data_IF_172015985754
#
_entry.id   IF_172015985754
#
_cell.length_a   1.000
_cell.length_b   1.000
_cell.length_c   1.000
_cell.angle_alpha   90.00
_cell.angle_beta   90.00
_cell.angle_gamma   90.00
#
_symmetry.space_group_name_H-M   'P 1'
#
loop_
_entity.id
_entity.type
_entity.pdbx_description
1 polymer ?
#
# COMPACT_ATOMS: atom_id res chain seq x y z
N UNK A 1 7.52 4.01 -26.05
CA UNK A 1 7.61 3.83 -24.62
C UNK A 1 6.04 3.59 -24.31
N UNK A 2 4.97 4.50 -24.78
CA UNK A 2 3.55 3.84 -24.90
C UNK A 2 2.85 2.93 -25.47
N UNK A 3 3.27 2.56 -26.77
CA UNK A 3 2.85 1.35 -27.06
C UNK A 3 3.42 -0.13 -26.21
N UNK A 4 4.62 -0.17 -25.60
CA UNK A 4 4.94 -1.23 -25.11
C UNK A 4 4.10 -0.91 -23.70
N UNK A 5 4.26 0.02 -22.78
CA UNK A 5 3.34 0.38 -21.64
C UNK A 5 2.48 -0.19 -21.86
N UNK A 6 1.43 0.22 -22.70
CA UNK A 6 -0.16 0.19 -23.21
C UNK A 6 -0.15 -1.94 -23.46
N UNK A 7 0.39 -2.49 -23.84
CA UNK A 7 0.79 -3.85 -23.90
C UNK A 7 1.22 -4.69 -22.65
N UNK A 8 2.18 -4.35 -21.77
CA UNK A 8 2.29 -4.44 -20.60
C UNK A 8 0.82 -4.33 -19.55
N UNK A 9 0.57 -3.52 -19.95
CA UNK A 9 -1.66 -3.00 -19.32
C UNK A 9 -2.10 -4.21 -19.72
N UNK A 10 -2.61 -4.37 -20.96
CA UNK A 10 -3.53 -5.25 -21.53
C UNK A 10 -2.73 -6.59 -21.02
N UNK A 11 -1.47 -7.09 -21.20
CA UNK A 11 -1.30 -8.11 -20.30
C UNK A 11 -2.07 -8.24 -18.75
N UNK A 12 -1.60 -7.59 -18.36
CA UNK A 12 -2.33 -7.46 -17.08
C UNK A 12 -4.00 -7.78 -16.78
N UNK A 13 -4.57 -7.15 -17.84
CA UNK A 13 -5.83 -7.15 -18.21
C UNK A 13 -6.30 -8.81 -18.14
N UNK A 14 -5.68 -9.59 -18.42
CA UNK A 14 -6.12 -10.89 -19.06
C UNK A 14 -5.10 -11.98 -18.93
N UNK A 15 -4.51 -11.63 -17.20
CA UNK A 15 -4.15 -12.62 -16.65
C UNK A 15 -4.53 -13.55 -16.35
N UNK A 16 -5.78 -13.24 -15.75
CA UNK A 16 -7.01 -14.83 -16.26
C UNK A 16 -7.04 -16.30 -17.01
N UNK A 17 -6.52 -15.31 -18.25
CA UNK A 17 -6.77 -16.35 -19.62
C UNK A 17 -5.27 -16.74 -19.75
N UNK A 18 -4.34 -15.59 -19.62
CA UNK A 18 -2.58 -16.08 -19.38
C UNK A 18 -1.86 -16.58 -18.73
N UNK A 19 -2.20 -16.90 -17.45
CA UNK A 19 -1.93 -17.52 -16.17
C UNK A 19 -0.84 -16.73 -15.16
N UNK A 20 -0.58 -17.39 -14.24
CA UNK A 20 0.00 -16.31 -13.16
C UNK A 20 1.51 -15.93 -13.73
N UNK A 21 2.05 -17.06 -14.32
CA UNK A 21 3.29 -17.41 -14.75
C UNK A 21 3.96 -16.52 -16.41
N UNK A 22 3.24 -16.33 -16.87
CA UNK A 22 2.94 -15.70 -17.71
C UNK A 22 3.19 -14.06 -17.92
N UNK A 23 2.15 -13.31 -16.67
CA UNK A 23 1.74 -12.38 -16.67
C UNK A 23 3.34 -11.80 -16.06
N UNK A 24 3.36 -12.71 -15.25
CA UNK A 24 4.87 -12.17 -14.56
C UNK A 24 6.00 -11.88 -15.79
N UNK A 25 6.25 -12.37 -16.06
CA UNK A 25 7.19 -12.32 -17.33
C UNK A 25 7.33 -11.04 -18.53
N UNK A 26 5.84 -10.81 -18.71
CA UNK A 26 5.54 -9.72 -19.42
C UNK A 26 6.03 -8.06 -19.38
N UNK A 27 6.23 -7.68 -17.73
CA UNK A 27 6.97 -6.43 -17.70
C UNK A 27 8.50 -6.66 -18.19
N UNK A 28 9.11 -7.64 -17.74
CA UNK A 28 10.28 -7.89 -18.29
C UNK A 28 10.75 -7.94 -19.37
N UNK A 29 9.80 -8.81 -20.33
CA UNK A 29 9.75 -8.75 -21.58
C UNK A 29 9.49 -7.63 -22.04
N UNK A 30 8.59 -7.18 -21.87
CA UNK A 30 8.51 -5.12 -22.47
C UNK A 30 10.10 -4.57 -21.82
N UNK A 31 10.47 -4.21 -20.76
CA UNK A 31 12.04 -3.78 -20.74
C UNK A 31 13.09 -4.55 -21.77
N UNK A 32 12.99 -5.60 -21.81
CA UNK A 32 13.70 -5.96 -22.92
C UNK A 32 13.56 -5.65 -24.30
N UNK A 33 12.55 -5.20 -24.57
CA UNK A 33 12.15 -4.53 -25.98
C UNK A 33 12.81 -3.17 -25.51
N UNK A 34 12.04 -2.57 -24.97
CA UNK A 34 13.15 -1.12 -24.89
C UNK A 34 14.24 -0.92 -25.07
N UNK A 35 14.99 -2.11 -23.97
CA UNK A 35 16.75 -1.80 -24.62
C UNK A 35 16.92 -2.63 -25.55
N UNK A 36 16.63 -3.25 -26.17
CA UNK A 36 16.82 -3.70 -27.75
C UNK A 36 16.48 -2.64 -28.77
N UNK A 37 15.28 -2.09 -28.49
CA UNK A 37 15.52 -0.46 -29.52
C UNK A 37 15.99 0.87 -29.20
N UNK A 38 16.84 0.67 -28.39
CA UNK A 38 17.86 1.71 -27.56
C UNK A 38 16.81 2.84 -27.40
N UNK A 39 15.34 2.72 -26.50
CA UNK A 39 14.41 3.78 -26.33
C UNK A 39 14.87 4.02 -24.41
N UNK A 40 15.79 2.93 -23.81
CA UNK A 40 16.12 2.87 -22.57
C UNK A 40 17.63 2.53 -23.13
N UNK A 41 18.43 3.28 -21.62
CA UNK A 41 20.00 2.61 -21.52
C UNK A 41 20.28 2.06 -20.40
N UNK A 42 21.10 1.18 -20.19
CA UNK A 42 21.71 0.34 -19.45
C UNK A 42 21.94 0.82 -18.36
N UNK A 43 22.66 1.77 -18.50
CA UNK A 43 23.10 2.60 -16.75
C UNK A 43 21.44 3.45 -15.90
N UNK A 44 20.40 3.91 -17.25
CA UNK A 44 19.54 3.93 -16.62
C UNK A 44 18.38 2.71 -15.99
N UNK A 45 18.50 1.93 -16.37
CA UNK A 45 18.04 0.83 -15.87
C UNK A 45 18.73 0.15 -14.75
N UNK A 46 19.50 0.40 -14.91
CA UNK A 46 20.89 -0.19 -13.70
C UNK A 46 20.28 0.89 -12.64
N UNK A 47 20.57 2.25 -12.55
CA UNK A 47 20.13 3.30 -11.67
C UNK A 47 18.50 3.30 -11.02
N UNK A 48 17.76 2.86 -11.86
CA UNK A 48 16.04 2.34 -11.42
C UNK A 48 16.48 1.03 -10.72
N UNK A 49 17.03 -0.03 -11.38
CA UNK A 49 17.03 -1.34 -10.05
C UNK A 49 17.74 -0.89 -8.83
N UNK A 50 18.77 -0.10 -8.58
CA UNK A 50 19.44 -0.23 -7.38
C UNK A 50 19.03 1.06 -6.51
N UNK A 51 17.37 1.68 -6.76
CA UNK A 51 16.82 2.65 -6.15
C UNK A 51 15.99 2.05 -4.48
N UNK A 52 16.06 2.53 -3.47
CA UNK A 52 15.75 2.11 -2.48
C UNK A 52 14.58 1.60 -2.02
N UNK A 53 13.13 2.01 -3.25
CA UNK A 53 12.06 1.68 -3.10
C UNK A 53 11.89 -0.09 -3.80
N UNK A 54 12.83 -0.33 -4.79
CA UNK A 54 12.56 -1.46 -5.39
C UNK A 54 13.46 -2.63 -4.11
N UNK A 55 13.92 -2.11 -3.27
CA UNK A 55 14.76 -3.10 -2.48
C UNK A 55 14.01 -3.09 -1.55
N UNK A 56 13.24 -2.34 -1.12
CA UNK A 56 12.21 -2.21 0.13
C UNK A 56 11.00 -3.51 -0.45
N UNK A 57 10.59 -2.87 -1.27
CA UNK A 57 9.59 -3.98 -1.99
C UNK A 57 10.10 -5.85 -1.92
N UNK A 58 10.82 -5.00 -2.04
CA UNK A 58 11.68 -7.11 -2.70
C UNK A 58 11.66 -7.59 -0.96
N UNK A 59 12.38 -6.96 -0.07
CA UNK A 59 12.60 -7.13 1.29
C UNK A 59 11.49 -7.32 1.78
N UNK A 60 10.48 -6.58 1.78
CA UNK A 60 9.21 -6.80 2.33
C UNK A 60 8.13 -8.01 1.70
N UNK A 61 8.32 -8.73 0.83
CA UNK A 61 7.82 -9.23 -0.08
C UNK A 61 8.19 -11.03 0.43
N UNK A 62 10.07 -10.44 0.76
CA UNK A 62 10.47 -11.93 1.63
C UNK A 62 9.72 -11.97 3.37
N UNK A 63 9.77 -10.64 4.02
CA UNK A 63 9.40 -10.82 4.52
C UNK A 63 7.68 -11.31 5.14
N UNK A 64 6.49 -11.05 4.03
CA UNK A 64 5.47 -11.75 4.52
C UNK A 64 5.71 -13.04 4.10
N UNK A 65 6.42 -13.50 2.96
CA UNK A 65 6.39 -14.74 2.91
C UNK A 65 6.68 -15.46 3.97
N UNK A 66 7.92 -14.94 4.57
CA UNK A 66 8.23 -15.77 6.55
C UNK A 66 7.28 -15.90 7.04
N UNK A 67 6.51 -14.66 7.22
CA UNK A 67 5.65 -14.57 8.85
C UNK A 67 4.69 -15.65 8.05
N UNK A 68 4.20 -15.79 7.10
CA UNK A 68 2.87 -16.65 6.66
C UNK A 68 3.64 -18.36 6.63
N UNK A 69 5.08 -18.33 6.40
CA UNK A 69 5.54 -19.98 6.16
C UNK A 69 6.04 -20.31 7.94
N UNK A 70 5.95 -18.91 8.70
CA UNK A 70 6.49 -19.64 9.80
C UNK A 70 5.53 -19.37 11.23
N UNK A 71 4.14 -19.36 10.36
CA UNK A 71 3.08 -18.80 11.75
C UNK A 71 3.18 -17.99 12.32
N UNK A 72 4.17 -17.29 12.52
CA UNK A 72 4.60 -16.28 13.27
C UNK A 72 3.68 -14.80 12.72
N UNK A 73 2.87 -14.81 11.63
CA UNK A 73 1.84 -13.94 11.43
C UNK A 73 0.73 -14.33 12.07
N UNK A 74 0.25 -15.54 12.24
CA UNK A 74 -1.27 -15.69 12.61
C UNK A 74 -0.66 -15.56 14.42
N UNK A 75 0.36 -15.57 15.08
CA UNK A 75 0.46 -15.46 16.08
C UNK A 75 0.77 -13.32 16.45
N UNK A 76 0.68 -13.01 15.47
CA UNK A 76 0.77 -11.37 15.48
C UNK A 76 -0.33 -10.98 15.11
N UNK A 77 -1.33 -11.71 14.30
CA UNK A 77 -2.99 -11.46 14.00
C UNK A 77 -3.70 -11.51 15.18
N UNK A 78 -3.59 -12.59 15.99
CA UNK A 78 -4.24 -13.25 17.32
C UNK A 78 -3.89 -11.96 18.38
N UNK A 79 -2.33 -11.72 18.69
CA UNK A 79 -1.88 -10.36 19.49
C UNK A 79 -2.78 -9.52 19.20
N UNK A 80 -2.90 -8.75 18.24
CA UNK A 80 -3.44 -7.91 18.06
C UNK A 80 -5.12 -7.54 17.78
N UNK A 81 -5.54 -9.22 17.51
CA UNK A 81 -6.94 -9.38 17.89
C UNK A 81 -7.43 -9.03 19.45
N UNK A 82 -6.39 -9.78 20.24
CA UNK A 82 -6.50 -9.71 21.75
C UNK A 82 -6.37 -8.52 22.68
N UNK A 83 -5.81 -7.42 21.76
CA UNK A 83 -5.14 -6.12 22.00
C UNK A 83 -6.74 -5.49 22.03
N UNK A 84 -7.51 -5.47 20.87
CA UNK A 84 -8.47 -5.26 19.99
C UNK A 84 -9.92 -5.57 21.27
N UNK A 85 -9.65 -6.42 22.03
CA UNK A 85 -10.72 -6.85 22.88
C UNK A 85 -11.28 -8.25 23.06
N UNK A 86 -10.32 -9.56 21.87
CA UNK A 86 -10.29 -10.42 21.36
C UNK A 86 -11.12 -11.10 20.31
N UNK A 87 -12.68 -10.90 20.23
CA UNK A 87 -13.42 -10.91 18.70
C UNK A 87 -13.92 -9.05 18.53
N UNK A 88 -12.80 -8.40 17.94
CA UNK A 88 -13.64 -7.40 17.63
C UNK A 88 -14.06 -6.97 16.54
N UNK A 89 -15.01 -6.13 16.19
CA UNK A 89 -16.33 -5.84 14.87
C UNK A 89 -15.08 -5.97 13.70
N UNK A 90 -15.38 -6.42 12.58
CA UNK A 90 -14.38 -6.07 11.21
C UNK A 90 -13.81 -4.96 10.62
N UNK A 91 -15.70 -4.26 11.17
CA UNK A 91 -15.27 -2.35 11.04
C UNK A 91 -14.54 -1.77 12.02
N UNK A 92 -14.08 -2.42 12.96
CA UNK A 92 -13.30 -1.93 14.12
C UNK A 92 -11.48 -1.94 14.13
N UNK A 93 -11.76 -3.20 13.48
CA UNK A 93 -10.08 -3.49 12.96
C UNK A 93 -10.13 -2.80 11.94
N UNK A 94 -10.99 -2.53 10.69
CA UNK A 94 -10.28 -1.39 9.89
C UNK A 94 -10.38 -0.43 10.50
N UNK A 95 -11.10 0.34 11.04
CA UNK A 95 -11.17 1.90 11.83
C UNK A 95 -9.40 1.88 12.53
N UNK A 96 -9.50 1.01 13.22
CA UNK A 96 -8.03 1.28 13.66
C UNK A 96 -6.91 0.94 12.29
N UNK A 97 -7.09 0.47 11.64
CA UNK A 97 -5.79 -0.04 10.75
C UNK A 97 -5.48 1.09 9.90
N UNK A 98 -6.77 1.56 9.46
CA UNK A 98 -6.71 2.80 8.28
C UNK A 98 -6.00 4.20 9.46
N UNK A 99 -7.19 4.48 10.46
CA UNK A 99 -6.10 5.30 11.33
C UNK A 99 -4.33 5.35 12.11
N UNK A 100 -4.40 4.28 12.28
CA UNK A 100 -2.50 3.98 12.36
C UNK A 100 -1.76 3.83 11.23
N UNK A 101 -2.25 3.37 10.06
CA UNK A 101 -1.74 3.94 8.92
C UNK A 101 -1.89 5.26 8.59
N UNK A 102 -2.81 5.74 8.60
CA UNK A 102 -2.78 7.72 8.32
C UNK A 102 -2.00 8.32 8.79
N UNK A 103 -1.86 8.09 10.23
CA UNK A 103 -0.62 8.42 11.31
C UNK A 103 0.10 8.25 10.88
N UNK A 104 1.21 6.87 10.76
CA UNK A 104 2.23 6.92 10.32
C UNK A 104 2.65 7.38 9.19
N UNK A 105 1.99 7.20 7.96
CA UNK A 105 2.47 8.04 6.73
C UNK A 105 2.77 9.61 6.80
N UNK A 106 2.11 10.15 7.90
CA UNK A 106 2.57 11.23 8.50
C UNK A 106 4.11 11.43 8.01
N UNK A 107 4.97 10.63 9.29
CA UNK A 107 6.10 10.54 9.75
C UNK A 107 7.36 9.82 9.01
N UNK A 108 6.31 8.76 8.18
CA UNK A 108 7.11 7.67 7.23
C UNK A 108 6.71 7.68 5.80
N UNK A 109 7.59 7.18 4.80
CA UNK A 109 7.03 6.98 3.26
C UNK A 109 5.69 6.48 3.45
N UNK A 110 4.93 6.56 2.76
CA UNK A 110 4.05 5.84 2.47
C UNK A 110 4.22 4.44 2.35
N UNK A 111 4.92 4.38 0.94
CA UNK A 111 5.50 2.59 0.62
C UNK A 111 5.97 2.26 2.11
N UNK A 112 6.98 2.60 2.54
CA UNK A 112 7.48 1.83 4.08
C UNK A 112 6.01 1.79 5.59
N UNK A 113 5.43 2.77 5.52
CA UNK A 113 3.94 2.17 5.65
C UNK A 113 2.80 1.43 4.93
N UNK A 114 3.01 0.83 4.34
CA UNK A 114 2.30 -0.34 3.56
C UNK A 114 3.20 -1.32 3.39
N UNK A 115 4.20 -0.90 3.49
CA UNK A 115 5.16 -1.89 3.54
C UNK A 115 4.72 -3.07 4.80
N UNK A 116 5.07 -2.50 5.40
CA UNK A 116 5.20 -2.65 7.10
C UNK A 116 3.86 -3.34 7.56
N UNK A 117 2.61 -2.36 7.27
CA UNK A 117 1.16 -2.23 8.14
C UNK A 117 0.50 -3.49 7.04
N UNK A 118 0.89 -3.59 5.80
CA UNK A 118 0.21 -4.83 5.15
C UNK A 118 0.35 -6.39 5.72
N UNK A 119 1.19 -6.75 5.98
CA UNK A 119 1.35 -8.17 6.51
C UNK A 119 0.73 -8.40 7.68
N UNK A 120 0.63 -6.95 8.34
CA UNK A 120 0.23 -7.37 9.93
C UNK A 120 -1.45 -7.33 9.86
N UNK A 121 -2.11 -6.31 8.95
CA UNK A 121 -3.29 -5.99 8.48
C UNK A 121 -4.01 -7.63 8.26
N UNK A 122 -2.99 -7.96 7.29
CA UNK A 122 -3.58 -9.61 6.42
C UNK A 122 -3.31 -11.12 7.70
N UNK A 123 -2.41 -10.80 8.61
CA UNK A 123 -2.69 -11.90 9.31
C UNK A 123 -3.48 -11.47 10.40
N UNK A 124 -3.77 -10.14 11.00
CA UNK A 124 -4.44 -10.07 11.73
C UNK A 124 -6.31 -10.36 10.96
N UNK A 125 -6.69 -9.72 9.71
CA UNK A 125 -7.52 -10.31 9.29
C UNK A 125 -8.01 -11.89 8.96
N UNK A 126 -6.84 -12.69 8.81
CA UNK A 126 -6.76 -14.05 8.24
C UNK A 126 -7.37 -14.42 9.73
N UNK A 127 -6.55 -14.20 10.94
CA UNK A 127 -6.94 -14.48 12.39
C UNK A 127 -8.28 -14.56 13.06
N UNK A 128 -8.67 -12.79 12.34
CA UNK A 128 -10.40 -13.07 12.76
C UNK A 128 -11.48 -13.49 11.36
N UNK A 129 -10.90 -14.02 10.84
CA UNK A 129 -12.43 -14.68 9.55
C UNK A 129 -12.46 -13.76 8.74
N UNK A 130 -11.63 -12.39 8.89
CA UNK A 130 -12.20 -11.25 8.01
C UNK A 130 -11.91 -10.87 6.57
N UNK A 131 -12.39 -10.47 5.51
CA UNK A 131 -12.22 -10.59 4.16
C UNK A 131 -11.27 -9.53 4.53
N UNK A 132 -9.81 -10.63 4.01
CA UNK A 132 -8.32 -9.92 4.06
C UNK A 132 -7.90 -8.73 2.89
N UNK A 133 -9.18 -9.03 1.92
CA UNK A 133 -8.55 -8.06 0.61
C UNK A 133 -9.31 -6.60 1.45
N UNK A 134 -10.69 -6.67 2.22
CA UNK A 134 -10.80 -5.24 2.47
C UNK A 134 -9.95 -5.05 3.26
N UNK A 135 -9.65 -5.20 4.74
CA UNK A 135 -8.27 -4.97 5.62
C UNK A 135 -7.07 -4.13 5.13
N UNK A 136 -6.58 -4.89 4.07
CA UNK A 136 -5.51 -4.93 3.37
C UNK A 136 -5.61 -3.77 2.36
N UNK A 137 -6.85 -3.42 1.80
CA UNK A 137 -6.78 -2.31 1.12
C UNK A 137 -7.24 -1.19 1.84
N UNK A 138 -8.22 -1.03 2.99
CA UNK A 138 -8.03 -0.35 3.91
C UNK A 138 -6.52 -0.05 4.36
N UNK A 139 -5.56 -0.27 4.44
CA UNK A 139 -3.84 -0.28 5.04
C UNK A 139 -3.70 0.81 4.00
N UNK A 140 -3.82 -0.12 2.88
CA UNK A 140 -3.19 0.45 1.63
C UNK A 140 -3.64 1.81 1.04
N UNK A 141 -4.71 2.20 1.37
CA UNK A 141 -5.02 3.39 0.83
C UNK A 141 -4.79 4.55 1.36
N UNK A 142 -5.05 4.31 3.13
CA UNK A 142 -5.23 4.97 4.25
C UNK A 142 -3.39 5.87 4.31
N UNK A 143 -2.52 4.66 3.95
CA UNK A 143 -0.83 4.61 3.75
C UNK A 143 -0.46 6.03 2.58
N UNK A 144 -1.96 6.09 1.76
CA UNK A 144 -1.32 7.54 0.96
C UNK A 144 -2.15 8.49 1.42
N UNK A 145 -2.88 8.83 2.20
CA UNK A 145 -3.20 10.05 3.16
C UNK A 145 -2.44 11.04 3.89
N UNK A 146 -0.76 10.62 3.23
CA UNK A 146 0.17 11.83 3.68
C UNK A 146 -0.49 13.32 3.45
N UNK A 147 -1.15 13.75 3.93
CA UNK A 147 -1.18 15.42 3.38
C UNK A 147 -1.42 15.95 4.95
N UNK A 148 -1.31 15.42 6.07
CA UNK A 148 -1.37 16.27 7.40
C UNK A 148 -0.52 17.22 7.65
N UNK A 149 0.66 16.63 7.73
CA UNK A 149 2.19 16.77 7.77
C UNK A 149 3.02 17.08 6.29
N UNK A 150 3.68 18.38 6.32
CA UNK A 150 4.96 18.93 5.60
C UNK A 150 5.62 17.08 5.40
N UNK A 151 6.41 16.22 6.24
CA UNK A 151 6.99 15.43 5.97
C UNK A 151 6.47 13.85 5.19
N UNK A 152 5.02 13.87 5.11
CA UNK A 152 4.54 12.97 4.65
C UNK A 152 4.69 12.34 3.34
N UNK A 153 4.92 13.49 2.16
CA UNK A 153 5.28 12.75 1.13
C UNK A 153 6.02 14.18 0.34
N UNK A 154 6.79 13.95 -1.07
CA UNK A 154 7.30 15.17 -1.25
C UNK A 154 6.16 15.93 -1.82
N UNK A 155 5.08 15.77 -2.56
CA UNK A 155 3.87 16.67 -2.89
C UNK A 155 3.41 17.67 -1.90
N UNK A 156 3.69 16.90 -0.81
CA UNK A 156 2.91 17.66 0.08
C UNK A 156 4.16 18.71 0.86
N UNK A 157 5.40 18.56 1.04
CA UNK A 157 6.39 19.03 1.14
C UNK A 157 6.90 20.26 -0.24
N UNK A 158 6.44 19.86 -1.03
CA UNK A 158 6.21 21.32 -2.10
C UNK A 158 5.00 22.02 -1.74
N UNK A 159 4.21 21.04 -1.81
CA UNK A 159 2.91 22.39 -1.32
C UNK A 159 3.21 23.09 0.06
N UNK A 160 3.55 22.87 0.83
CA UNK A 160 3.92 23.75 2.14
C UNK A 160 5.10 24.73 1.79
N UNK A 161 6.25 23.89 1.41
CA UNK A 161 7.34 25.34 1.01
C UNK A 161 6.89 26.35 -0.01
N UNK A 162 6.11 26.03 -0.75
CA UNK A 162 5.47 27.04 -2.31
C UNK A 162 4.74 28.06 -1.36
N UNK A 163 3.60 27.32 -0.97
CA UNK A 163 2.43 28.14 -0.16
C UNK A 163 2.86 28.94 0.59
N UNK A 164 3.95 28.83 1.38
CA UNK A 164 4.93 29.38 2.62
C UNK A 164 3.81 28.89 3.96
N UNK A 165 3.21 27.86 4.12
CA UNK A 165 2.14 26.89 4.88
C UNK A 165 3.24 27.15 6.23
N UNK A 166 1.92 27.63 7.63
CA UNK A 166 2.27 27.19 8.84
C UNK A 166 1.63 25.68 8.56
N UNK A 167 2.21 24.71 9.48
CA UNK A 167 1.97 23.43 9.37
C UNK A 167 0.90 23.27 10.51
N UNK A 168 1.17 24.33 11.27
CA UNK A 168 0.02 24.00 13.06
C UNK A 168 -1.33 25.03 12.47
N UNK A 169 -1.28 26.11 11.86
CA UNK A 169 -2.42 26.60 10.92
C UNK A 169 -3.01 25.85 10.16
N UNK A 170 -2.39 24.90 9.16
CA UNK A 170 -2.86 23.74 8.28
C UNK A 170 -3.39 22.91 8.96
N UNK A 171 -2.86 22.55 9.74
CA UNK A 171 -3.60 21.55 11.14
C UNK A 171 -5.03 21.40 10.92
N UNK A 172 -6.21 22.80 11.02
CA UNK A 172 -6.83 22.51 11.44
C UNK A 172 -8.27 22.73 10.22
N UNK A 173 -7.61 22.57 8.98
CA UNK A 173 -8.04 22.01 7.80
C UNK A 173 -8.01 20.84 7.22
N UNK A 174 -6.78 20.28 7.32
CA UNK A 174 -6.28 19.05 6.68
C UNK A 174 -6.65 17.93 7.72
N UNK A 175 -6.86 18.28 9.27
CA UNK A 175 -7.19 16.99 9.84
C UNK A 175 -8.81 16.70 9.79
N UNK A 176 -9.60 17.71 9.96
CA UNK A 176 -11.15 17.69 9.29
C UNK A 176 -11.22 16.86 8.06
N UNK A 177 -10.95 17.51 7.08
CA UNK A 177 -10.43 16.71 5.40
C UNK A 177 -9.63 15.09 5.99
N UNK A 178 -8.91 14.67 7.19
CA UNK A 178 -8.56 13.39 6.67
C UNK A 178 -9.36 12.63 7.44
N UNK A 179 -9.62 12.68 8.27
CA UNK A 179 -11.30 12.21 9.29
C UNK A 179 -12.61 12.15 8.03
N UNK A 180 -13.01 12.83 7.40
CA UNK A 180 -13.44 12.93 5.85
C UNK A 180 -13.06 12.03 5.36
N UNK A 181 -12.10 11.76 4.68
CA UNK A 181 -11.50 11.07 3.63
C UNK A 181 -11.07 9.87 3.86
N UNK A 182 -11.42 9.52 5.78
CA UNK A 182 -11.05 8.14 6.33
C UNK A 182 -12.79 7.64 6.42
N UNK A 183 -13.64 8.02 6.88
CA UNK A 183 -14.83 7.86 6.65
C UNK A 183 -15.86 7.23 5.26
N UNK A 184 -15.48 8.04 4.90
CA UNK A 184 -15.50 8.10 3.08
C UNK A 184 -14.87 6.35 2.22
N UNK A 185 -13.43 6.39 2.70
CA UNK A 185 -12.66 5.21 2.86
C UNK A 185 -13.47 3.84 3.26
N UNK A 186 -13.69 3.82 4.38
CA UNK A 186 -13.99 2.94 5.18
C UNK A 186 -15.37 2.65 4.61
N UNK A 187 -16.48 3.47 4.45
CA UNK A 187 -17.69 3.20 3.81
C UNK A 187 -17.57 2.79 2.54
N UNK A 188 -16.48 3.35 1.56
CA UNK A 188 -16.64 2.76 0.19
C UNK A 188 -16.04 1.26 0.08
N UNK A 189 -14.86 1.18 1.09
CA UNK A 189 -14.51 -0.12 1.27
C UNK A 189 -15.45 -1.32 1.57
N UNK A 190 -16.13 -1.12 2.38
CA UNK A 190 -17.24 -1.91 2.83
C UNK A 190 -18.48 -2.26 1.95
N UNK A 191 -18.83 -1.29 1.17
CA UNK A 191 -19.87 -1.68 -0.11
C UNK A 191 -19.14 -2.27 -0.80
N UNK A 192 -17.93 -2.07 -1.44
CA UNK A 192 -17.58 -3.30 -2.67
C UNK A 192 -16.76 -4.35 -2.28
N UNK A 193 -16.30 -4.14 -0.81
CA UNK A 193 -15.69 -5.21 -0.21
C UNK A 193 -16.22 -5.87 0.89
N UNK A 194 -17.24 -6.38 1.43
CA UNK A 194 -17.95 -6.48 2.16
C UNK A 194 -16.77 -7.62 3.35
N UNK A 195 -16.38 -6.83 4.81
CA UNK A 195 -15.22 -6.92 5.87
C UNK A 195 -16.06 -9.04 6.16
N UNK A 196 -17.48 -9.05 6.29
CA UNK A 196 -17.57 -10.07 6.55
C UNK A 196 -18.72 -10.34 5.79
N UNK A 197 -18.32 -11.91 4.55
CA UNK A 197 -18.71 -12.24 3.47
C UNK A 197 -19.75 -13.36 4.11
#
# INVERSE_FOLDING_TARGET
IFGVFAAIMLGFMFTKQLGSDITNVIPAAGLLVLIVFKVLEIPEVMKTLTCDMVWMVAGMSVVSTALSKTGVGELIGQTVLNILGGHPSGLFVSIVFCVACALMTNFMSNMGTMALMSPIAASTALAGGMNVKAVVLCCCVSAWLAFVMPTGCSGTMMAFGIGNQNPLKTLKFTLPLLILTLIALIIGINIFFPIYG
#
